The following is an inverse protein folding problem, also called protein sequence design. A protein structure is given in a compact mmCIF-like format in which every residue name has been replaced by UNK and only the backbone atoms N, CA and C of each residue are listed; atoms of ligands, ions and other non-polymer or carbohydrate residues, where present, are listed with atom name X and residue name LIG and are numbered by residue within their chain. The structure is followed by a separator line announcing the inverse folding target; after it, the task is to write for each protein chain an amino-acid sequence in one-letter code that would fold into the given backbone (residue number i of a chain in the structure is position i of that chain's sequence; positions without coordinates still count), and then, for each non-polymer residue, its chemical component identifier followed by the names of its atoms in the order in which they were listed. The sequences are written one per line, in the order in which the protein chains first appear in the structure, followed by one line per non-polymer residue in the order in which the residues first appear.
data_IF_924798210639
#
_entry.id   IF_924798210639
#
_cell.length_a   1.000
_cell.length_b   1.000
_cell.length_c   1.000
_cell.angle_alpha   90.00
_cell.angle_beta   90.00
_cell.angle_gamma   90.00
#
_symmetry.space_group_name_H-M   'P 1'
#
loop_
_entity.id
_entity.type
_entity.pdbx_description
1 polymer ?
2 non-polymer ?
3 water ?
#
# COMPACT_ATOMS: atom_id res chain seq x y z
N UNK A 5 -16.75 -14.55 8.11
CA UNK A 5 -15.56 -13.74 7.99
C UNK A 5 -15.73 -12.78 6.78
N UNK A 6 -15.08 -11.66 6.98
CA UNK A 6 -14.71 -10.74 5.89
C UNK A 6 -13.51 -11.39 5.21
N UNK A 7 -13.59 -11.74 3.93
CA UNK A 7 -12.47 -12.32 3.22
C UNK A 7 -11.29 -11.37 3.14
N UNK A 8 -11.58 -10.07 3.18
CA UNK A 8 -10.49 -9.06 3.08
C UNK A 8 -9.61 -9.02 4.35
N UNK A 9 -10.15 -9.58 5.44
CA UNK A 9 -9.39 -9.50 6.71
C UNK A 9 -9.03 -10.91 7.18
N UNK A 10 -9.26 -11.91 6.37
CA UNK A 10 -8.83 -13.28 6.78
C UNK A 10 -7.47 -13.49 6.11
N UNK A 11 -6.41 -13.56 6.89
CA UNK A 11 -5.07 -13.64 6.27
C UNK A 11 -4.93 -14.91 5.45
N UNK A 12 -4.41 -14.77 4.24
CA UNK A 12 -4.23 -15.95 3.40
C UNK A 12 -3.16 -15.63 2.39
N UNK A 13 -2.32 -16.59 2.10
CA UNK A 13 -1.27 -16.39 1.11
C UNK A 13 -1.88 -16.50 -0.28
N UNK A 14 -1.13 -16.00 -1.27
CA UNK A 14 -1.59 -16.29 -2.66
C UNK A 14 -1.22 -17.71 -3.00
N UNK A 15 -2.22 -18.41 -3.52
CA UNK A 15 -2.04 -19.82 -3.94
C UNK A 15 -1.34 -19.82 -5.30
N UNK A 16 -0.35 -20.69 -5.45
CA UNK A 16 0.39 -20.74 -6.71
C UNK A 16 -0.44 -21.60 -7.71
N UNK A 17 -1.04 -20.94 -8.69
CA UNK A 17 -1.72 -21.79 -9.72
C UNK A 17 -0.98 -21.75 -11.05
N UNK A 18 0.25 -21.24 -11.02
CA UNK A 18 1.01 -21.06 -12.29
C UNK A 18 2.16 -22.06 -12.23
N UNK A 19 2.90 -22.12 -11.11
CA UNK A 19 3.88 -23.23 -10.91
C UNK A 19 5.28 -22.75 -10.63
N UNK A 20 5.58 -21.46 -10.65
CA UNK A 20 6.96 -20.99 -10.48
C UNK A 20 7.20 -20.43 -9.06
N UNK A 21 6.18 -20.39 -8.22
CA UNK A 21 6.43 -20.07 -6.78
C UNK A 21 6.86 -18.63 -6.58
N UNK A 22 6.52 -17.67 -7.46
CA UNK A 22 7.14 -16.35 -7.35
C UNK A 22 6.65 -15.59 -6.12
N UNK A 23 5.35 -15.73 -5.81
CA UNK A 23 4.84 -14.93 -4.66
C UNK A 23 5.52 -15.35 -3.37
N UNK A 24 5.67 -16.66 -3.17
CA UNK A 24 6.36 -17.14 -1.93
C UNK A 24 7.85 -16.77 -2.00
N UNK A 25 8.48 -16.74 -3.17
CA UNK A 25 9.86 -16.27 -3.25
C UNK A 25 10.01 -14.82 -2.77
N UNK A 26 9.07 -13.99 -3.24
CA UNK A 26 9.06 -12.59 -2.81
C UNK A 26 8.89 -12.48 -1.28
N UNK A 27 7.89 -13.15 -0.75
CA UNK A 27 7.68 -13.16 0.71
C UNK A 27 8.95 -13.59 1.44
N UNK A 28 9.53 -14.68 0.96
CA UNK A 28 10.78 -15.17 1.62
C UNK A 28 11.93 -14.20 1.51
N UNK A 29 12.03 -13.49 0.38
CA UNK A 29 13.06 -12.45 0.25
C UNK A 29 12.86 -11.37 1.31
N UNK A 30 11.60 -10.93 1.48
CA UNK A 30 11.27 -9.87 2.44
C UNK A 30 11.53 -10.30 3.87
N UNK A 31 11.19 -11.55 4.16
CA UNK A 31 11.45 -12.13 5.49
C UNK A 31 12.97 -12.03 5.72
N UNK A 32 13.72 -12.43 4.73
CA UNK A 32 15.20 -12.37 4.86
C UNK A 32 15.68 -10.94 5.03
N UNK A 33 15.09 -9.99 4.32
CA UNK A 33 15.39 -8.57 4.41
C UNK A 33 15.22 -8.08 5.85
N UNK A 34 14.06 -8.45 6.41
CA UNK A 34 13.77 -8.01 7.79
C UNK A 34 14.72 -8.69 8.77
N UNK A 35 15.09 -9.92 8.52
CA UNK A 35 16.00 -10.66 9.41
C UNK A 35 17.35 -9.94 9.43
N UNK A 36 17.79 -9.47 8.28
CA UNK A 36 19.17 -9.01 8.08
C UNK A 36 19.29 -7.50 8.20
N UNK A 37 18.23 -6.69 8.09
CA UNK A 37 18.32 -5.24 8.05
C UNK A 37 17.64 -4.56 9.23
N UNK A 38 17.80 -3.25 9.30
CA UNK A 38 17.18 -2.47 10.39
C UNK A 38 16.54 -1.20 9.90
N UNK A 39 15.43 -1.34 9.15
CA UNK A 39 14.74 -0.23 8.53
C UNK A 39 14.15 0.73 9.53
N UNK A 40 14.08 2.00 9.16
CA UNK A 40 13.26 2.94 9.88
C UNK A 40 11.85 2.97 9.30
N UNK A 41 11.77 2.68 7.99
CA UNK A 41 10.44 2.74 7.35
C UNK A 41 10.23 1.45 6.54
N UNK A 42 9.06 0.81 6.69
CA UNK A 42 8.83 -0.31 5.73
C UNK A 42 7.51 0.00 5.02
N UNK A 43 7.63 -0.17 3.70
CA UNK A 43 6.51 0.08 2.78
C UNK A 43 5.92 -1.29 2.41
N UNK A 44 4.60 -1.43 2.45
CA UNK A 44 4.06 -2.75 2.06
C UNK A 44 2.74 -2.50 1.33
N UNK A 45 2.53 -3.33 0.29
CA UNK A 45 1.24 -3.13 -0.45
C UNK A 45 1.36 -3.90 -1.78
N UNK A 46 0.67 -3.25 -2.73
CA UNK A 46 0.56 -3.90 -4.08
C UNK A 46 1.59 -3.30 -5.02
N UNK A 47 1.29 -3.47 -6.33
CA UNK A 47 2.25 -2.96 -7.33
C UNK A 47 2.45 -1.47 -7.25
N UNK A 48 1.50 -0.69 -6.75
CA UNK A 48 1.78 0.76 -6.63
C UNK A 48 2.92 1.01 -5.66
N UNK A 49 3.01 0.17 -4.62
CA UNK A 49 4.19 0.20 -3.75
C UNK A 49 5.42 -0.39 -4.41
N UNK A 50 5.31 -1.59 -4.94
CA UNK A 50 6.46 -2.31 -5.51
C UNK A 50 7.23 -1.51 -6.56
N UNK A 51 6.47 -0.89 -7.46
CA UNK A 51 7.11 -0.30 -8.68
C UNK A 51 7.61 1.09 -8.32
N UNK A 52 7.34 1.57 -7.12
CA UNK A 52 7.93 2.84 -6.68
C UNK A 52 9.45 2.67 -6.58
N UNK A 53 9.86 1.46 -6.22
CA UNK A 53 11.24 1.04 -6.05
C UNK A 53 11.98 1.04 -7.39
N UNK A 54 11.38 0.74 -8.42
CA UNK A 54 11.87 0.93 -9.80
C UNK A 54 11.51 2.32 -10.32
N UNK A 55 10.24 2.46 -10.65
CA UNK A 55 9.61 3.37 -11.60
C UNK A 55 9.39 4.80 -11.10
N UNK A 56 9.41 5.06 -9.82
CA UNK A 56 9.86 6.35 -9.27
C UNK A 56 11.27 6.23 -8.71
N UNK A 57 11.96 7.35 -8.50
CA UNK A 57 13.23 7.21 -7.74
C UNK A 57 12.99 7.49 -6.25
N UNK A 58 12.84 6.61 -5.81
CA UNK A 58 12.99 5.76 -4.62
C UNK A 58 14.32 6.09 -3.95
N UNK A 59 15.34 6.05 -4.79
CA UNK A 59 16.72 6.35 -4.40
C UNK A 59 16.84 7.77 -3.87
N UNK A 60 16.22 8.76 -4.50
CA UNK A 60 16.43 10.14 -4.03
C UNK A 60 15.52 10.51 -2.87
N UNK A 61 14.39 9.92 -2.71
CA UNK A 61 13.43 10.32 -1.66
C UNK A 61 13.49 9.32 -0.50
N UNK A 62 13.59 7.89 -0.95
CA UNK A 62 13.11 7.09 0.20
C UNK A 62 14.24 6.28 0.81
N UNK A 63 15.26 6.10 -0.03
CA UNK A 63 16.51 5.43 0.30
C UNK A 63 17.18 6.06 1.51
N UNK A 64 17.28 7.37 1.55
CA UNK A 64 17.87 8.08 2.69
C UNK A 64 17.17 7.78 4.01
N UNK A 65 15.89 7.39 3.97
CA UNK A 65 15.10 7.15 5.18
C UNK A 65 15.26 5.74 5.73
N UNK A 66 16.00 4.90 5.06
CA UNK A 66 16.39 3.57 5.54
C UNK A 66 15.15 2.65 5.43
N UNK A 67 14.80 2.43 4.17
CA UNK A 67 13.43 1.89 3.90
C UNK A 67 13.55 0.55 3.19
N UNK A 68 12.55 -0.31 3.45
CA UNK A 68 12.39 -1.60 2.77
C UNK A 68 11.04 -1.57 2.01
N UNK A 69 11.08 -2.07 0.80
CA UNK A 69 9.85 -2.09 -0.04
C UNK A 69 9.36 -3.53 -0.18
N UNK A 70 8.21 -3.81 0.46
CA UNK A 70 7.64 -5.18 0.42
C UNK A 70 6.37 -5.13 -0.46
N UNK A 71 6.40 -4.26 -1.47
CA UNK A 71 5.24 -4.32 -2.42
C UNK A 71 5.30 -5.59 -3.25
N UNK A 72 4.09 -6.10 -3.58
CA UNK A 72 3.93 -7.25 -4.46
C UNK A 72 2.76 -6.95 -5.41
N UNK A 73 3.04 -7.00 -6.70
CA UNK A 73 1.90 -6.75 -7.64
C UNK A 73 0.84 -7.84 -7.43
N UNK A 74 -0.39 -7.36 -7.51
CA UNK A 74 -1.59 -8.19 -7.41
C UNK A 74 -2.13 -8.43 -6.01
N UNK A 75 -1.41 -8.02 -4.95
CA UNK A 75 -1.89 -8.38 -3.61
C UNK A 75 -3.19 -7.62 -3.30
N UNK A 76 -4.00 -8.31 -2.51
CA UNK A 76 -5.19 -7.73 -1.89
C UNK A 76 -4.87 -7.55 -0.39
N UNK A 77 -5.75 -6.89 0.32
CA UNK A 77 -5.54 -6.67 1.74
C UNK A 77 -5.18 -7.96 2.52
N UNK A 78 -5.88 -9.06 2.22
CA UNK A 78 -5.73 -10.26 3.06
C UNK A 78 -4.33 -10.84 2.84
N UNK A 79 -3.76 -10.62 1.67
CA UNK A 79 -2.41 -11.13 1.34
C UNK A 79 -1.34 -10.33 2.08
N UNK A 80 -1.51 -9.00 2.10
CA UNK A 80 -0.62 -8.16 2.90
C UNK A 80 -0.74 -8.52 4.40
N UNK A 81 -1.95 -8.75 4.87
CA UNK A 81 -2.13 -9.15 6.27
C UNK A 81 -1.39 -10.44 6.56
N UNK A 82 -1.51 -11.43 5.67
CA UNK A 82 -0.79 -12.71 5.90
C UNK A 82 0.71 -12.43 5.93
N UNK A 83 1.21 -11.65 4.98
CA UNK A 83 2.67 -11.46 4.88
C UNK A 83 3.18 -10.80 6.15
N UNK A 84 2.41 -9.83 6.68
CA UNK A 84 2.89 -9.19 7.93
C UNK A 84 2.84 -10.17 9.11
N UNK A 85 1.91 -11.10 9.10
CA UNK A 85 1.82 -12.05 10.21
C UNK A 85 2.87 -13.14 10.16
N UNK A 86 3.40 -13.39 8.96
CA UNK A 86 4.20 -14.57 8.64
C UNK A 86 5.62 -14.22 8.36
N UNK A 87 6.18 -13.19 9.04
CA UNK A 87 7.63 -13.04 9.01
C UNK A 87 8.17 -11.69 8.62
N UNK A 88 7.35 -10.89 7.91
CA UNK A 88 7.93 -9.65 7.38
C UNK A 88 8.04 -8.54 8.42
N UNK A 89 7.43 -8.74 9.60
CA UNK A 89 7.65 -7.76 10.68
C UNK A 89 8.58 -8.30 11.74
N UNK A 90 9.20 -9.43 11.53
CA UNK A 90 10.13 -9.95 12.58
C UNK A 90 11.50 -9.34 12.49
N UNK A 91 12.15 -9.22 13.68
CA UNK A 91 13.58 -8.81 13.72
C UNK A 91 13.77 -7.33 13.45
N UNK A 92 12.71 -6.56 13.30
CA UNK A 92 12.79 -5.12 13.03
C UNK A 92 12.02 -4.29 14.05
N UNK A 93 12.30 -2.98 13.99
CA UNK A 93 11.60 -2.06 14.89
C UNK A 93 11.47 -0.73 14.19
N UNK A 94 10.71 -0.70 13.08
CA UNK A 94 10.55 0.51 12.28
C UNK A 94 9.86 1.64 13.01
N UNK A 95 10.22 2.88 12.63
CA UNK A 95 9.44 4.03 13.10
C UNK A 95 8.11 4.17 12.37
N UNK A 96 8.10 3.84 11.05
CA UNK A 96 6.84 4.04 10.32
C UNK A 96 6.61 2.81 9.41
N UNK A 97 5.35 2.42 9.27
CA UNK A 97 4.96 1.41 8.28
C UNK A 97 3.97 2.14 7.36
N UNK A 98 4.22 2.05 6.07
CA UNK A 98 3.40 2.67 5.02
C UNK A 98 2.62 1.52 4.34
N UNK A 99 1.32 1.69 4.33
CA UNK A 99 0.45 0.62 3.77
C UNK A 99 -0.22 1.20 2.54
N UNK A 100 -0.28 0.44 1.45
CA UNK A 100 -1.00 0.94 0.24
C UNK A 100 -1.58 -0.31 -0.44
N UNK A 101 -2.83 -0.60 -0.20
CA UNK A 101 -3.38 -1.84 -0.79
C UNK A 101 -4.90 -1.66 -0.76
N UNK A 102 -5.60 -2.37 -1.63
CA UNK A 102 -7.06 -2.50 -1.60
C UNK A 102 -7.64 -2.29 -2.99
N UNK A 103 -6.78 -1.78 -3.90
CA UNK A 103 -7.33 -1.59 -5.26
C UNK A 103 -7.57 -2.93 -5.96
N UNK A 104 -6.88 -3.96 -5.57
CA UNK A 104 -7.01 -5.31 -6.19
C UNK A 104 -8.05 -6.19 -5.54
N UNK A 105 -8.80 -5.70 -4.55
CA UNK A 105 -9.74 -6.52 -3.79
C UNK A 105 -11.05 -6.74 -4.56
N UNK A 106 -10.94 -7.29 -5.76
CA UNK A 106 -12.10 -7.51 -6.62
C UNK A 106 -13.03 -8.57 -6.04
N UNK A 107 -14.30 -8.20 -5.98
CA UNK A 107 -15.34 -9.10 -5.43
C UNK A 107 -15.59 -8.82 -3.94
N UNK A 108 -14.80 -7.95 -3.38
CA UNK A 108 -15.06 -7.48 -2.01
C UNK A 108 -15.78 -6.14 -2.05
N UNK A 109 -16.76 -5.88 -1.16
CA UNK A 109 -17.34 -4.53 -1.14
C UNK A 109 -16.37 -3.53 -0.58
N UNK A 110 -16.70 -2.24 -0.73
CA UNK A 110 -15.87 -1.17 -0.23
C UNK A 110 -15.79 -1.27 1.33
N UNK A 111 -16.92 -1.69 1.90
CA UNK A 111 -16.83 -1.86 3.38
C UNK A 111 -15.93 -3.02 3.74
N UNK A 112 -15.94 -4.09 2.98
CA UNK A 112 -15.03 -5.23 3.29
C UNK A 112 -13.57 -4.83 3.12
N UNK A 113 -13.32 -4.11 2.01
CA UNK A 113 -11.91 -3.63 1.81
C UNK A 113 -11.46 -2.77 2.98
N UNK A 114 -12.33 -1.85 3.41
CA UNK A 114 -12.00 -1.03 4.60
C UNK A 114 -11.68 -1.89 5.82
N UNK A 115 -12.47 -2.91 6.01
CA UNK A 115 -12.17 -3.86 7.16
C UNK A 115 -10.80 -4.50 6.97
N UNK A 116 -10.45 -4.90 5.75
CA UNK A 116 -9.08 -5.40 5.54
C UNK A 116 -7.99 -4.40 5.88
N UNK A 117 -8.16 -3.13 5.49
CA UNK A 117 -7.18 -2.08 5.81
C UNK A 117 -7.14 -1.89 7.33
N UNK A 118 -8.29 -1.82 7.93
CA UNK A 118 -8.33 -1.67 9.41
C UNK A 118 -7.63 -2.85 10.07
N UNK A 119 -7.77 -4.05 9.53
CA UNK A 119 -7.11 -5.23 10.12
C UNK A 119 -5.59 -5.11 10.01
N UNK A 120 -5.13 -4.59 8.86
CA UNK A 120 -3.68 -4.40 8.71
C UNK A 120 -3.11 -3.42 9.75
N UNK A 121 -3.84 -2.30 9.86
CA UNK A 121 -3.39 -1.30 10.87
C UNK A 121 -3.34 -1.91 12.28
N UNK A 122 -4.39 -2.65 12.59
CA UNK A 122 -4.41 -3.28 13.94
C UNK A 122 -3.23 -4.25 14.08
N UNK A 123 -3.00 -5.12 13.08
CA UNK A 123 -1.83 -6.04 13.25
C UNK A 123 -0.53 -5.28 13.47
N UNK A 124 -0.30 -4.22 12.67
CA UNK A 124 0.93 -3.43 12.84
C UNK A 124 0.96 -2.82 14.25
N UNK A 125 -0.20 -2.37 14.70
CA UNK A 125 -0.30 -1.78 16.06
C UNK A 125 -0.01 -2.80 17.13
N UNK A 126 -0.28 -4.06 16.83
CA UNK A 126 0.05 -5.09 17.82
C UNK A 126 1.51 -5.49 17.74
N UNK A 127 1.98 -5.85 16.56
CA UNK A 127 3.35 -6.40 16.41
C UNK A 127 4.43 -5.35 16.54
N UNK A 128 4.15 -4.11 16.09
CA UNK A 128 5.10 -3.02 16.08
C UNK A 128 4.50 -1.75 16.67
N UNK A 129 4.13 -1.79 17.95
CA UNK A 129 3.29 -0.78 18.57
C UNK A 129 3.94 0.60 18.59
N UNK A 130 5.25 0.65 18.53
CA UNK A 130 5.97 1.93 18.52
C UNK A 130 5.79 2.63 17.16
N UNK A 131 5.47 1.88 16.10
CA UNK A 131 5.46 2.47 14.76
C UNK A 131 4.25 3.36 14.49
N UNK A 132 4.42 4.46 13.75
CA UNK A 132 3.25 5.12 13.18
C UNK A 132 2.86 4.38 11.88
N UNK A 133 1.59 4.42 11.60
CA UNK A 133 1.17 3.75 10.32
C UNK A 133 0.71 4.86 9.41
N UNK A 134 1.11 4.77 8.15
CA UNK A 134 0.57 5.68 7.11
C UNK A 134 -0.24 4.83 6.13
N UNK A 135 -1.50 5.15 5.93
CA UNK A 135 -2.28 4.41 4.91
C UNK A 135 -2.43 5.42 3.75
N UNK A 136 -2.14 4.93 2.53
CA UNK A 136 -2.45 5.77 1.35
C UNK A 136 -3.83 5.53 0.81
N UNK A 137 -4.48 6.60 0.31
CA UNK A 137 -5.79 6.30 -0.35
C UNK A 137 -5.56 5.47 -1.67
N UNK A 138 -6.65 4.80 -1.98
CA UNK A 138 -6.67 4.06 -3.26
C UNK A 138 -6.83 5.10 -4.38
N UNK A 139 -6.00 4.93 -5.40
CA UNK A 139 -6.12 5.93 -6.50
C UNK A 139 -7.26 5.54 -7.43
N UNK A 140 -7.77 6.53 -8.16
CA UNK A 140 -8.71 6.26 -9.25
C UNK A 140 -8.01 5.39 -10.29
N UNK A 141 -8.84 4.78 -11.10
CA UNK A 141 -8.36 3.87 -12.15
C UNK A 141 -9.38 3.83 -13.27
N UNK A 142 -8.97 3.33 -14.41
CA UNK A 142 -9.87 3.27 -15.60
C UNK A 142 -9.72 4.63 -16.33
N UNK A 143 -9.82 4.51 -17.66
CA UNK A 143 -9.67 5.70 -18.49
C UNK A 143 -10.87 6.62 -18.27
N UNK A 144 -12.06 6.06 -18.06
CA UNK A 144 -13.28 6.85 -17.92
C UNK A 144 -14.00 6.51 -16.64
N UNK A 145 -15.10 7.22 -16.38
CA UNK A 145 -15.84 6.93 -15.12
C UNK A 145 -16.27 5.50 -15.11
N UNK A 146 -16.18 4.85 -13.95
CA UNK A 146 -16.49 3.39 -13.85
C UNK A 146 -16.68 3.03 -12.36
N UNK A 147 -17.26 1.87 -12.09
CA UNK A 147 -17.59 1.48 -10.71
C UNK A 147 -16.39 1.37 -9.79
N UNK A 148 -15.21 1.08 -10.31
CA UNK A 148 -14.05 0.98 -9.39
C UNK A 148 -13.58 2.32 -8.90
N UNK A 149 -13.88 3.39 -9.66
CA UNK A 149 -13.58 4.73 -9.12
C UNK A 149 -14.45 5.01 -7.90
N UNK A 150 -15.74 4.74 -8.05
CA UNK A 150 -16.66 4.96 -6.92
C UNK A 150 -16.30 4.09 -5.74
N UNK A 151 -16.00 2.82 -6.03
CA UNK A 151 -15.58 1.91 -4.96
C UNK A 151 -14.39 2.44 -4.18
N UNK A 152 -13.35 2.80 -4.93
CA UNK A 152 -12.08 3.26 -4.36
C UNK A 152 -12.31 4.55 -3.54
N UNK A 153 -13.12 5.44 -4.08
CA UNK A 153 -13.47 6.66 -3.34
C UNK A 153 -14.16 6.32 -2.02
N UNK A 154 -15.06 5.38 -2.05
CA UNK A 154 -15.83 4.98 -0.86
C UNK A 154 -14.93 4.26 0.15
N UNK A 155 -13.96 3.47 -0.38
CA UNK A 155 -13.00 2.96 0.65
C UNK A 155 -12.25 4.06 1.34
N UNK A 156 -11.79 5.03 0.56
CA UNK A 156 -11.03 6.16 1.06
C UNK A 156 -11.87 6.92 2.11
N UNK A 157 -13.13 7.14 1.80
CA UNK A 157 -13.98 7.87 2.79
C UNK A 157 -14.01 7.08 4.11
N UNK A 158 -14.25 5.79 3.98
CA UNK A 158 -14.47 4.92 5.17
C UNK A 158 -13.15 4.76 5.92
N UNK A 159 -12.03 4.60 5.23
CA UNK A 159 -10.74 4.51 5.91
C UNK A 159 -10.35 5.81 6.62
N UNK A 160 -10.53 6.90 5.91
CA UNK A 160 -10.26 8.23 6.50
C UNK A 160 -11.11 8.36 7.77
N UNK A 161 -12.36 7.96 7.71
CA UNK A 161 -13.23 8.12 8.92
C UNK A 161 -12.73 7.23 10.05
N UNK A 162 -12.30 6.03 9.72
CA UNK A 162 -11.83 5.04 10.71
C UNK A 162 -10.55 5.50 11.36
N UNK A 163 -9.65 6.15 10.65
CA UNK A 163 -8.34 6.54 11.15
C UNK A 163 -8.35 7.95 11.80
N UNK A 164 -9.40 8.70 11.55
CA UNK A 164 -9.42 10.09 12.06
C UNK A 164 -9.09 10.13 13.55
N UNK A 165 -9.79 9.32 14.31
CA UNK A 165 -9.43 9.05 15.71
C UNK A 165 -8.50 7.85 15.83
N UNK A 166 -7.24 8.17 15.67
CA UNK A 166 -6.08 7.27 15.78
C UNK A 166 -4.86 8.21 15.83
N UNK A 167 -4.35 8.43 17.04
CA UNK A 167 -3.17 9.28 17.23
C UNK A 167 -2.08 8.95 16.22
N UNK A 168 -1.59 7.72 16.18
CA UNK A 168 -0.38 7.49 15.35
C UNK A 168 -0.71 6.70 14.08
N UNK A 169 -1.91 6.89 13.56
CA UNK A 169 -2.36 6.28 12.29
C UNK A 169 -2.77 7.43 11.37
N UNK A 170 -2.20 7.48 10.17
CA UNK A 170 -2.33 8.70 9.34
C UNK A 170 -2.83 8.33 7.95
N UNK A 171 -3.95 8.93 7.57
CA UNK A 171 -4.48 8.67 6.20
C UNK A 171 -3.87 9.70 5.26
N UNK A 172 -3.29 9.28 4.13
CA UNK A 172 -2.76 10.27 3.18
C UNK A 172 -3.45 10.14 1.80
N UNK A 173 -4.21 11.13 1.40
CA UNK A 173 -4.68 11.14 -0.02
C UNK A 173 -3.54 11.64 -0.86
N UNK A 174 -2.89 10.83 -1.66
CA UNK A 174 -1.74 11.21 -2.47
C UNK A 174 -2.14 11.61 -3.92
N UNK A 175 -3.41 11.63 -4.19
CA UNK A 175 -3.94 11.90 -5.54
C UNK A 175 -3.86 13.42 -5.77
N UNK A 176 -3.12 13.80 -6.77
CA UNK A 176 -3.01 15.25 -7.10
C UNK A 176 -4.13 15.73 -7.97
N UNK A 177 -4.97 14.82 -8.43
CA UNK A 177 -6.12 15.15 -9.28
C UNK A 177 -5.87 14.47 -10.64
N UNK A 178 -5.68 13.14 -10.56
CA UNK A 178 -5.51 12.39 -11.81
C UNK A 178 -6.78 12.34 -12.65
N UNK A 179 -7.96 12.40 -12.14
CA UNK A 179 -9.19 12.41 -12.94
C UNK A 179 -9.39 13.89 -13.40
N UNK A 180 -9.33 14.05 -14.70
CA UNK A 180 -9.52 15.43 -15.25
C UNK A 180 -10.97 15.83 -15.29
N UNK A 181 -11.22 17.10 -15.71
CA UNK A 181 -12.58 17.62 -15.78
C UNK A 181 -13.51 16.86 -16.71
N UNK A 182 -12.97 16.23 -17.74
CA UNK A 182 -13.74 15.46 -18.72
C UNK A 182 -13.94 14.00 -18.28
N UNK A 183 -13.54 13.68 -17.07
CA UNK A 183 -13.76 12.31 -16.54
C UNK A 183 -12.56 11.43 -16.87
N UNK A 184 -11.59 11.90 -17.63
CA UNK A 184 -10.55 10.94 -18.03
C UNK A 184 -9.29 11.00 -17.21
N UNK A 185 -8.61 9.82 -17.22
CA UNK A 185 -7.27 9.74 -16.71
C UNK A 185 -6.32 9.64 -17.89
N UNK A 186 -5.24 10.39 -17.82
CA UNK A 186 -4.26 10.47 -18.92
C UNK A 186 -3.33 9.28 -18.88
N UNK A 187 -3.06 8.70 -20.06
CA UNK A 187 -2.03 7.61 -20.01
C UNK A 187 -0.63 8.11 -19.70
N UNK A 188 -0.40 9.43 -19.74
CA UNK A 188 0.85 10.05 -19.31
C UNK A 188 1.09 9.94 -17.81
N UNK A 189 0.00 9.77 -17.07
CA UNK A 189 0.00 9.63 -15.60
C UNK A 189 -0.05 8.14 -15.23
N UNK A 190 -0.95 7.40 -15.85
CA UNK A 190 -1.10 5.94 -15.59
C UNK A 190 -1.12 5.31 -17.01
N UNK A 191 -0.03 4.62 -17.29
CA UNK A 191 0.11 4.13 -18.69
C UNK A 191 -0.99 3.16 -19.08
N UNK A 192 -1.45 2.35 -18.11
CA UNK A 192 -2.56 1.44 -18.33
C UNK A 192 -3.76 1.82 -17.47
N UNK A 193 -3.84 3.07 -17.04
CA UNK A 193 -5.03 3.58 -16.30
C UNK A 193 -5.14 2.86 -14.93
N UNK A 194 -4.02 2.29 -14.45
CA UNK A 194 -3.97 1.72 -13.07
C UNK A 194 -2.62 2.01 -12.46
N UNK A 195 -1.61 1.58 -13.18
CA UNK A 195 -0.19 1.66 -12.78
C UNK A 195 0.36 3.03 -13.15
N UNK A 196 1.17 3.57 -12.25
CA UNK A 196 1.73 4.92 -12.50
C UNK A 196 2.95 4.89 -13.41
N UNK A 197 2.96 5.86 -14.33
CA UNK A 197 4.21 6.19 -15.03
C UNK A 197 5.21 6.87 -14.10
N UNK A 198 6.46 7.07 -14.55
CA UNK A 198 7.36 7.94 -13.72
C UNK A 198 6.74 9.28 -13.38
N UNK A 199 6.12 9.96 -14.35
CA UNK A 199 5.45 11.23 -14.16
C UNK A 199 4.32 11.16 -13.13
N UNK A 200 3.56 10.07 -13.17
CA UNK A 200 2.47 9.85 -12.21
C UNK A 200 3.04 9.75 -10.78
N UNK A 201 4.13 9.04 -10.64
CA UNK A 201 4.75 8.76 -9.36
C UNK A 201 5.27 10.07 -8.73
N UNK A 202 5.65 11.03 -9.56
CA UNK A 202 6.35 12.20 -8.90
C UNK A 202 5.51 12.87 -7.83
N UNK A 203 4.28 13.26 -8.12
CA UNK A 203 3.42 13.95 -7.14
C UNK A 203 3.07 13.05 -5.97
N UNK A 204 2.87 11.76 -6.30
CA UNK A 204 2.51 10.79 -5.24
C UNK A 204 3.63 10.68 -4.23
N UNK A 205 4.82 10.41 -4.72
CA UNK A 205 6.03 10.23 -3.92
C UNK A 205 6.40 11.50 -3.17
N UNK A 206 6.20 12.64 -3.82
CA UNK A 206 6.48 13.94 -3.20
C UNK A 206 5.64 14.07 -1.93
N UNK A 207 4.33 13.87 -2.09
CA UNK A 207 3.36 13.96 -1.01
C UNK A 207 3.72 12.96 0.10
N UNK A 208 3.98 11.70 -0.25
CA UNK A 208 4.35 10.74 0.81
C UNK A 208 5.59 11.22 1.58
N UNK A 209 6.58 11.61 0.82
CA UNK A 209 7.90 11.99 1.34
C UNK A 209 7.76 13.15 2.32
N UNK A 210 6.93 14.13 1.95
CA UNK A 210 6.67 15.27 2.86
C UNK A 210 6.14 14.75 4.18
N UNK A 211 5.12 13.87 4.10
CA UNK A 211 4.50 13.39 5.34
C UNK A 211 5.54 12.67 6.20
N UNK A 212 6.29 11.75 5.61
CA UNK A 212 7.28 10.93 6.27
C UNK A 212 8.25 11.87 7.02
N UNK A 213 8.75 12.84 6.29
CA UNK A 213 9.68 13.83 6.90
C UNK A 213 9.02 14.50 8.09
N UNK A 214 7.76 14.92 8.02
CA UNK A 214 7.10 15.56 9.15
C UNK A 214 7.23 14.58 10.35
N UNK A 215 6.59 13.43 10.15
CA UNK A 215 6.48 12.42 11.20
C UNK A 215 7.84 12.08 11.84
N UNK A 216 8.82 11.82 11.01
CA UNK A 216 10.16 11.36 11.39
C UNK A 216 10.89 12.45 12.20
X LIG B 1 -1.40 -3.90 -8.70
X LIG B 1 -1.07 -4.60 -7.64
X LIG B 1 -1.15 -4.38 -9.81
X LIG B 1 -2.11 -2.50 -8.55
#
# INVERSE_FOLDING_TARGET
MSGDENPASKPTPVQDVQGDGRWMSLHHRFVADSKDKEPEVVFIGDSLVQLMHQCEIWRELFSPLHALNFGIGGDSTQHVLWRLENGELEHIRPKIVVVWVGTNNHGHTAEQVTGGIKAIVQLVNERQPQARVVVLGLLPRGQHPNPLREKNRRVNELVRAALAGHPRAHFLDADPGFVHSDGTISHHDMYDYLHLSRLGYTPVCRALHSLLLRLLTQDQGQGGAPLPEPSP
ACT C O OXT CH3
#
